data_IF_221439503476
#
_entry.id   IF_221439503476
#
_cell.length_a   1.000
_cell.length_b   1.000
_cell.length_c   1.000
_cell.angle_alpha   90.00
_cell.angle_beta   90.00
_cell.angle_gamma   90.00
#
_symmetry.space_group_name_H-M   'P 1'
#
loop_
_entity.id
_entity.type
_entity.pdbx_description
1 polymer ?
#
# COMPACT_ATOMS: atom_id res chain seq x y z
N UNK A 1 8.34 -31.44 -17.56
CA UNK A 1 7.35 -31.47 -16.66
C UNK A 1 6.84 -29.63 -16.50
N UNK A 2 5.58 -29.43 -16.52
CA UNK A 2 5.35 -28.30 -16.29
C UNK A 2 4.73 -27.58 -14.98
N UNK A 3 5.13 -26.49 -14.48
CA UNK A 3 5.03 -26.46 -12.73
C UNK A 3 3.53 -25.52 -13.22
N UNK A 4 2.63 -25.99 -12.57
CA UNK A 4 0.88 -24.85 -12.47
C UNK A 4 1.42 -24.10 -11.47
N UNK A 5 0.98 -22.97 -11.56
CA UNK A 5 1.15 -21.58 -10.66
C UNK A 5 -0.13 -21.10 -10.37
N UNK A 6 -1.36 -21.03 -9.18
CA UNK A 6 -2.58 -20.30 -9.49
C UNK A 6 -2.14 -19.00 -8.96
N UNK A 7 -2.87 -18.05 -9.76
CA UNK A 7 -2.85 -16.47 -9.24
C UNK A 7 -4.30 -16.40 -8.47
N UNK A 8 -3.74 -15.49 -7.36
CA UNK A 8 -4.77 -15.53 -6.64
C UNK A 8 -5.01 -13.28 -6.16
N UNK A 9 -5.71 -12.97 -6.85
CA UNK A 9 -5.77 -11.20 -7.15
C UNK A 9 -5.18 -10.97 -8.19
N UNK A 10 -5.50 -9.75 -8.04
CA UNK A 10 -4.61 -8.90 -10.31
C UNK A 10 -3.00 -9.62 -9.54
N UNK A 11 -2.15 -9.82 -10.27
CA UNK A 11 -1.07 -10.16 -10.10
C UNK A 11 -0.26 -9.12 -11.72
N UNK A 12 0.79 -8.45 -11.58
CA UNK A 12 0.92 -7.44 -12.71
C UNK A 12 1.72 -8.76 -13.75
N UNK A 13 1.03 -8.49 -14.82
CA UNK A 13 2.18 -9.18 -16.26
C UNK A 13 3.43 -9.01 -16.10
N UNK A 14 3.90 -7.54 -15.49
CA UNK A 14 5.55 -7.19 -15.66
C UNK A 14 5.75 -8.35 -15.07
N UNK A 15 5.46 -8.99 -13.42
CA UNK A 15 6.01 -10.06 -13.26
C UNK A 15 5.32 -11.40 -13.76
N UNK A 16 4.57 -11.76 -14.57
CA UNK A 16 4.09 -13.51 -14.83
C UNK A 16 5.05 -13.50 -16.40
N UNK A 17 4.61 -12.36 -16.61
CA UNK A 17 5.37 -12.65 -18.09
C UNK A 17 6.84 -13.02 -18.19
N UNK A 18 7.38 -12.90 -17.07
CA UNK A 18 9.00 -13.45 -16.53
C UNK A 18 9.33 -14.83 -16.52
N UNK A 19 8.15 -15.38 -16.36
CA UNK A 19 8.05 -17.21 -16.14
C UNK A 19 8.41 -17.57 -17.67
N UNK A 20 9.18 -18.67 -17.55
CA UNK A 20 9.13 -19.10 -18.80
C UNK A 20 8.18 -20.23 -18.95
N UNK A 21 8.14 -21.12 -20.54
CA UNK A 21 7.56 -22.24 -20.88
C UNK A 21 7.41 -23.29 -19.99
N UNK A 22 8.04 -23.59 -18.87
CA UNK A 22 8.10 -24.70 -17.60
C UNK A 22 7.10 -24.17 -16.56
N UNK A 23 6.60 -22.89 -16.68
CA UNK A 23 5.11 -22.79 -16.03
C UNK A 23 4.13 -22.36 -16.59
N UNK A 24 3.06 -22.68 -16.35
CA UNK A 24 1.72 -22.87 -16.68
C UNK A 24 0.76 -21.53 -15.57
N UNK A 25 0.58 -20.56 -15.90
CA UNK A 25 -0.19 -19.19 -14.84
C UNK A 25 -1.40 -19.36 -15.22
N UNK A 26 -2.53 -19.61 -14.27
CA UNK A 26 -3.99 -19.53 -14.50
C UNK A 26 -4.65 -18.84 -13.01
N UNK A 27 -5.39 -18.57 -13.14
CA UNK A 27 -6.60 -18.03 -11.92
C UNK A 27 -7.09 -19.25 -11.01
N UNK A 28 -7.44 -19.87 -12.02
CA UNK A 28 -8.68 -21.15 -12.04
C UNK A 28 -7.52 -22.75 -11.63
N UNK A 29 -6.22 -22.44 -12.02
CA UNK A 29 -5.61 -23.56 -11.42
C UNK A 29 -6.16 -24.46 -10.46
N UNK A 30 -5.96 -25.72 -10.52
CA UNK A 30 -6.56 -26.56 -9.51
C UNK A 30 -5.40 -27.72 -9.26
N UNK A 31 -4.78 -27.74 -7.49
CA UNK A 31 -3.67 -28.25 -7.08
C UNK A 31 -2.51 -27.78 -7.38
N UNK A 32 -2.44 -26.75 -7.73
CA UNK A 32 -0.93 -26.01 -8.37
C UNK A 32 0.43 -26.39 -7.21
N UNK A 33 1.49 -25.64 -8.54
CA UNK A 33 3.04 -26.09 -7.48
C UNK A 33 3.27 -24.88 -6.74
N UNK A 34 2.50 -23.67 -6.91
CA UNK A 34 2.99 -23.01 -6.59
C UNK A 34 1.43 -21.68 -6.44
N UNK A 35 1.35 -20.62 -5.79
CA UNK A 35 0.39 -19.54 -5.34
C UNK A 35 0.69 -18.31 -5.56
N UNK A 36 0.85 -17.33 -6.25
CA UNK A 36 0.61 -15.77 -6.01
C UNK A 36 -0.45 -15.26 -5.63
N UNK A 37 0.33 -14.59 -4.78
CA UNK A 37 -1.61 -14.17 -3.71
C UNK A 37 -0.44 -12.57 -3.69
N UNK A 38 -1.49 -11.25 -3.54
CA UNK A 38 -1.50 -10.32 -3.25
C UNK A 38 -2.41 -10.30 -2.07
N UNK A 39 -4.02 -10.34 -1.62
CA UNK A 39 -4.65 -9.85 -0.84
C UNK A 39 -5.38 -10.57 -0.61
N UNK A 40 -5.84 -11.96 -1.45
CA UNK A 40 -6.40 -12.91 -0.76
C UNK A 40 -6.51 -13.50 0.58
N UNK A 41 -7.24 -13.99 1.95
CA UNK A 41 -7.12 -14.87 2.51
C UNK A 41 -6.75 -16.20 2.61
N UNK A 42 -5.38 -16.96 2.67
CA UNK A 42 -5.72 -18.48 2.87
C UNK A 42 -5.87 -19.13 4.10
N UNK A 43 -6.31 -18.27 4.96
CA UNK A 43 -6.10 -19.04 6.34
C UNK A 43 -7.60 -20.00 6.48
N UNK A 44 -8.38 -20.02 5.14
CA UNK A 44 -9.69 -21.38 5.09
C UNK A 44 -9.44 -22.17 3.75
N UNK A 45 -7.84 -21.58 2.86
CA UNK A 45 -8.02 -22.50 2.05
C UNK A 45 -7.26 -23.74 2.59
N UNK A 46 -7.98 -24.97 1.76
CA UNK A 46 -7.14 -26.19 1.86
C UNK A 46 -5.98 -26.19 0.84
N UNK A 47 -4.73 -26.86 1.04
CA UNK A 47 -3.42 -26.80 0.47
C UNK A 47 -3.67 -28.08 -0.40
N UNK A 48 -3.22 -28.37 -1.48
CA UNK A 48 -3.07 -29.90 -2.04
C UNK A 48 -1.86 -30.18 -1.60
N UNK A 49 -1.32 -31.55 -2.08
CA UNK A 49 -0.18 -32.21 -1.67
C UNK A 49 0.70 -31.84 -2.92
N UNK A 50 0.49 -30.65 -3.86
CA UNK A 50 1.86 -30.71 -4.53
C UNK A 50 2.33 -29.02 -5.03
N UNK A 51 1.83 -28.63 -3.83
CA UNK A 51 1.58 -27.06 -3.27
C UNK A 51 3.10 -27.04 -2.64
N UNK A 52 4.09 -26.61 -3.50
CA UNK A 52 5.25 -26.51 -2.37
C UNK A 52 5.74 -24.88 -2.18
N UNK A 53 5.12 -23.83 -2.88
CA UNK A 53 5.88 -22.66 -2.79
C UNK A 53 4.14 -21.07 -2.59
N UNK A 54 4.55 -20.22 -1.71
CA UNK A 54 3.22 -19.48 -1.74
C UNK A 54 4.31 -18.33 -2.03
N UNK A 55 4.17 -16.66 -2.90
CA UNK A 55 4.59 -16.22 -2.99
C UNK A 55 3.58 -15.17 -2.87
N UNK A 56 3.98 -13.55 -1.51
CA UNK A 56 2.81 -12.79 -1.97
C UNK A 56 3.59 -11.38 -2.49
N UNK A 57 2.94 -10.97 -3.62
CA UNK A 57 3.55 -9.70 -3.58
C UNK A 57 2.96 -8.19 -2.99
N UNK A 58 3.58 -8.54 -2.01
CA UNK A 58 3.54 -7.05 -0.78
C UNK A 58 4.32 -7.81 0.27
N UNK A 59 4.66 -6.77 1.36
CA UNK A 59 5.65 -7.08 2.46
C UNK A 59 4.80 -7.86 3.70
N UNK A 60 3.31 -7.97 4.05
CA UNK A 60 2.76 -8.43 5.10
C UNK A 60 2.78 -9.99 4.92
N UNK A 61 2.39 -10.61 5.90
CA UNK A 61 2.38 -12.16 5.32
C UNK A 61 0.62 -12.77 6.20
N UNK A 62 0.21 -11.44 6.87
CA UNK A 62 -0.88 -11.97 7.56
C UNK A 62 -2.45 -12.50 7.11
N UNK A 63 -2.38 -12.57 5.70
CA UNK A 63 -3.18 -13.30 4.69
C UNK A 63 -2.70 -14.68 4.53
N UNK A 64 -2.04 -15.34 5.15
CA UNK A 64 -1.07 -16.50 4.52
C UNK A 64 -0.85 -17.33 6.28
N UNK A 65 -1.55 -18.39 6.54
CA UNK A 65 -1.33 -19.35 7.57
C UNK A 65 0.26 -19.86 7.72
N UNK A 66 1.10 -18.94 8.17
CA UNK A 66 2.17 -19.86 8.11
C UNK A 66 2.23 -20.91 9.09
N UNK A 67 2.05 -21.10 10.02
CA UNK A 67 2.11 -22.60 10.53
C UNK A 67 1.97 -23.26 10.22
N UNK A 68 0.97 -23.82 9.53
CA UNK A 68 0.50 -24.54 8.45
C UNK A 68 1.19 -24.94 7.37
N UNK A 69 1.31 -23.33 6.69
CA UNK A 69 2.33 -24.02 5.08
C UNK A 69 3.82 -24.43 6.08
N UNK A 70 4.06 -24.22 7.72
CA UNK A 70 5.25 -24.89 7.99
C UNK A 70 5.31 -26.54 7.82
N UNK A 71 4.56 -26.57 8.80
CA UNK A 71 4.29 -28.13 8.56
C UNK A 71 3.70 -28.61 7.58
N UNK A 72 3.22 -28.08 6.64
CA UNK A 72 2.90 -29.03 5.38
C UNK A 72 4.24 -29.53 4.59
N UNK A 73 5.58 -28.19 4.94
CA UNK A 73 6.94 -28.00 4.23
C UNK A 73 6.64 -27.06 3.08
N UNK A 74 5.48 -25.95 3.24
CA UNK A 74 5.47 -25.08 1.78
C UNK A 74 6.33 -24.03 2.41
N UNK A 75 6.96 -23.32 1.02
CA UNK A 75 7.91 -22.24 1.56
C UNK A 75 6.96 -21.13 1.16
N UNK A 76 7.07 -19.65 1.99
CA UNK A 76 6.49 -18.68 1.76
C UNK A 76 7.39 -17.70 1.68
N UNK A 77 7.31 -16.88 0.20
CA UNK A 77 7.98 -15.27 0.31
C UNK A 77 6.85 -14.17 -0.05
N UNK A 78 8.37 -13.32 0.31
CA UNK A 78 7.28 -12.02 0.09
C UNK A 78 7.85 -10.86 -0.14
N UNK A 79 7.46 -9.73 -0.45
CA UNK A 79 8.25 -8.71 -1.31
C UNK A 79 8.03 -7.23 -0.44
N UNK A 80 9.43 -7.09 0.34
CA UNK A 80 9.06 -6.59 1.95
C UNK A 80 10.34 -4.79 0.78
N UNK A 81 9.45 -3.93 0.79
CA UNK A 81 9.49 -2.56 0.63
C UNK A 81 9.69 -2.25 -0.72
N UNK A 82 8.98 -3.18 -1.93
CA UNK A 82 8.62 -3.22 -3.41
C UNK A 82 7.96 -2.18 -3.63
N UNK A 83 6.52 -1.82 -3.00
CA UNK A 83 5.80 -0.46 -2.64
C UNK A 83 6.15 0.61 -1.73
N UNK A 84 7.36 0.29 -1.12
CA UNK A 84 7.55 1.50 0.01
C UNK A 84 7.44 3.30 -0.72
N UNK A 85 8.10 3.39 -1.53
CA UNK A 85 8.17 4.58 -2.21
C UNK A 85 6.74 5.11 -2.80
N UNK A 86 5.85 4.46 -3.36
CA UNK A 86 4.55 4.43 -3.34
C UNK A 86 4.08 4.90 -1.91
N UNK A 87 3.83 4.31 -1.22
CA UNK A 87 2.96 4.41 0.01
C UNK A 87 3.71 5.63 0.19
N UNK A 88 4.97 6.32 0.46
CA UNK A 88 5.64 7.46 1.04
C UNK A 88 4.54 8.69 0.09
N UNK A 89 4.89 8.53 -0.76
CA UNK A 89 3.93 9.60 -1.95
C UNK A 89 2.72 10.00 -1.74
N UNK A 90 2.16 8.96 -1.14
CA UNK A 90 0.61 8.81 -0.91
C UNK A 90 0.36 9.61 0.32
N UNK A 91 1.58 9.20 1.31
CA UNK A 91 1.59 9.90 2.49
C UNK A 91 1.96 11.46 2.18
N UNK A 92 2.74 11.76 2.00
CA UNK A 92 2.92 12.93 1.57
C UNK A 92 1.63 13.90 0.78
N UNK A 93 1.20 13.51 0.00
CA UNK A 93 -0.33 14.13 -0.39
C UNK A 93 -1.22 13.77 0.12
N UNK A 94 -1.39 13.14 1.00
CA UNK A 94 -2.33 13.51 2.47
C UNK A 94 -1.83 14.34 3.33
N UNK A 95 -0.99 14.56 3.43
CA UNK A 95 -0.71 15.97 4.44
C UNK A 95 -0.63 17.00 3.92
N UNK A 96 -0.97 16.89 2.95
CA UNK A 96 -0.94 18.77 2.02
C UNK A 96 -2.35 18.49 1.38
N UNK A 97 -3.39 17.31 1.38
CA UNK A 97 -4.35 17.72 0.90
C UNK A 97 -5.26 17.98 2.15
N UNK A 98 -4.96 17.37 3.36
CA UNK A 98 -5.65 17.91 4.84
C UNK A 98 -5.06 19.00 5.56
N UNK A 99 -3.99 19.61 4.71
CA UNK A 99 -3.88 20.89 5.27
C UNK A 99 -4.86 22.14 4.93
N UNK A 100 -4.82 21.51 3.52
CA UNK A 100 -4.96 22.85 2.47
C UNK A 100 -6.50 22.78 1.78
N UNK A 101 -7.38 21.68 2.59
CA UNK A 101 -9.14 21.77 2.33
C UNK A 101 -9.07 21.68 0.71
N UNK A 102 -8.20 20.91 0.04
CA UNK A 102 -8.11 20.30 -1.49
C UNK A 102 -9.49 19.71 -2.12
N UNK A 103 -9.86 18.86 -1.12
CA UNK A 103 -11.03 18.35 -1.99
C UNK A 103 -12.19 19.50 -1.95
N UNK A 104 -12.41 20.00 -0.55
CA UNK A 104 -13.20 21.10 -1.03
C UNK A 104 -13.63 22.01 -1.70
N UNK A 105 -12.35 22.36 -1.66
CA UNK A 105 -11.74 23.40 -2.56
C UNK A 105 -12.62 22.95 -4.25
N UNK A 106 -12.04 21.90 -4.78
CA UNK A 106 -12.39 20.62 -6.28
C UNK A 106 -13.64 21.03 -6.17
N UNK A 107 -14.57 20.21 -5.25
CA UNK A 107 -15.73 20.33 -5.08
C UNK A 107 -16.83 21.97 -5.34
N UNK A 108 -16.00 22.54 -4.82
CA UNK A 108 -16.59 23.93 -4.66
C UNK A 108 -16.43 24.39 -6.13
N UNK A 109 -15.28 24.85 -6.55
CA UNK A 109 -14.91 24.88 -7.99
C UNK A 109 -15.72 24.61 -9.04
N UNK A 110 -16.17 23.39 -9.08
CA UNK A 110 -16.89 22.68 -9.67
C UNK A 110 -18.47 23.40 -9.86
N UNK A 111 -18.73 23.74 -9.09
CA UNK A 111 -20.14 24.28 -8.61
C UNK A 111 -20.16 25.77 -9.65
N UNK A 112 -18.79 26.45 -10.15
CA UNK A 112 -18.71 27.71 -10.47
C UNK A 112 -19.37 27.97 -12.11
N UNK A 113 -19.93 28.93 -12.23
CA UNK A 113 -20.37 29.25 -13.58
C UNK A 113 -20.86 30.61 -13.66
N UNK A 114 -20.55 30.71 -15.10
CA UNK A 114 -20.85 32.03 -15.43
C UNK A 114 -22.18 32.35 -15.59
N UNK A 115 -22.20 33.86 -15.05
CA UNK A 115 -24.30 34.90 -14.71
C UNK A 115 -23.96 35.70 -14.72
N UNK A 116 -24.83 36.35 -13.81
CA UNK A 116 -24.81 37.39 -13.34
C UNK A 116 -23.46 37.87 -12.38
N UNK A 117 -22.50 37.03 -12.29
CA UNK A 117 -21.46 37.28 -11.34
C UNK A 117 -20.21 36.39 -12.46
N UNK A 118 -19.35 36.71 -12.98
CA UNK A 118 -18.28 36.18 -13.50
C UNK A 118 -17.43 35.23 -12.53
N UNK A 119 -17.22 33.99 -13.13
CA UNK A 119 -16.34 32.69 -12.46
C UNK A 119 -15.22 33.46 -11.73
N UNK A 120 -14.22 34.59 -12.26
CA UNK A 120 -13.48 35.21 -11.63
C UNK A 120 -13.60 36.52 -10.37
N UNK A 121 -14.56 36.59 -10.43
CA UNK A 121 -14.99 37.26 -8.97
C UNK A 121 -15.73 36.55 -7.83
N UNK A 122 -16.26 35.17 -8.38
CA UNK A 122 -16.79 34.07 -7.81
C UNK A 122 -15.42 33.61 -7.11
N UNK A 123 -14.71 33.11 -7.71
CA UNK A 123 -13.30 32.58 -7.28
C UNK A 123 -13.29 33.52 -5.91
N UNK A 124 -12.32 34.90 -6.37
CA UNK A 124 -12.13 36.33 -5.54
C UNK A 124 -12.65 36.44 -4.04
N UNK A 125 -14.15 36.25 -4.52
CA UNK A 125 -14.98 36.05 -3.26
C UNK A 125 -15.09 35.12 -2.22
N UNK A 126 -14.93 33.79 -2.43
CA UNK A 126 -15.21 32.19 -2.03
C UNK A 126 -13.54 31.63 -1.57
N UNK A 127 -12.89 32.27 -2.61
CA UNK A 127 -11.36 31.17 -2.02
C UNK A 127 -10.96 31.08 -0.56
N UNK A 128 -10.63 32.28 0.05
CA UNK A 128 -10.44 32.33 1.63
C UNK A 128 -10.98 31.53 2.31
N UNK A 129 -12.07 30.78 2.11
CA UNK A 129 -12.64 29.44 2.94
C UNK A 129 -12.08 28.20 2.68
N UNK A 130 -11.09 27.94 1.83
CA UNK A 130 -10.48 26.63 1.81
C UNK A 130 -8.91 27.00 1.98
N UNK A 131 -8.25 28.68 2.66
CA UNK A 131 -7.32 28.74 3.40
C UNK A 131 -7.14 27.44 4.54
N UNK A 132 -5.97 27.27 4.65
CA UNK A 132 -5.13 26.44 5.71
C UNK A 132 -3.69 26.25 5.85
N UNK A 133 -3.39 25.77 7.01
CA UNK A 133 -2.07 25.91 7.32
C UNK A 133 -1.12 25.24 6.78
N UNK A 134 0.21 26.20 6.51
CA UNK A 134 1.27 25.43 5.94
C UNK A 134 1.79 24.05 7.04
N UNK A 135 2.61 23.74 6.40
CA UNK A 135 2.85 21.63 6.88
C UNK A 135 4.48 22.28 7.28
N UNK A 136 4.92 23.38 6.45
CA UNK A 136 6.50 24.05 7.29
C UNK A 136 6.93 24.43 8.75
N UNK A 137 7.25 23.47 9.20
CA UNK A 137 7.71 23.72 11.10
C UNK A 137 6.79 23.46 11.46
N UNK A 138 5.97 22.28 11.27
CA UNK A 138 5.19 21.23 11.74
C UNK A 138 5.78 20.09 12.37
N UNK A 139 5.10 19.60 13.31
CA UNK A 139 5.95 17.86 13.85
C UNK A 139 5.53 16.95 13.29
N UNK A 140 5.64 16.18 12.69
CA UNK A 140 5.69 15.02 11.97
C UNK A 140 6.05 13.45 13.24
N UNK A 141 4.95 13.06 13.85
CA UNK A 141 5.08 11.73 14.67
C UNK A 141 4.82 10.90 13.32
N UNK A 142 6.16 9.79 13.44
CA UNK A 142 6.11 8.72 12.89
C UNK A 142 6.32 7.64 13.97
N UNK A 143 5.38 6.47 13.65
CA UNK A 143 5.15 5.29 14.32
C UNK A 143 5.61 4.32 13.48
N UNK A 144 7.19 3.59 14.06
CA UNK A 144 7.39 2.53 12.94
C UNK A 144 8.91 3.12 12.03
N UNK A 145 9.76 2.94 12.02
CA UNK A 145 10.90 3.56 11.36
C UNK A 145 11.32 2.48 10.06
N UNK A 146 10.34 1.77 9.99
CA UNK A 146 10.84 0.49 8.56
C UNK A 146 10.85 0.98 7.20
N UNK A 147 10.92 -0.24 6.29
CA UNK A 147 11.24 1.02 4.86
C UNK A 147 10.11 2.00 4.59
N UNK A 148 9.34 1.98 4.94
CA UNK A 148 8.07 3.22 4.53
C UNK A 148 8.72 4.50 5.41
N UNK A 149 8.45 4.22 6.93
CA UNK A 149 8.78 5.11 7.67
C UNK A 149 9.64 5.69 7.84
N UNK A 150 10.95 5.16 7.27
CA UNK A 150 12.68 5.87 7.03
C UNK A 150 12.23 6.75 5.73
N UNK A 151 11.40 6.58 4.33
CA UNK A 151 11.26 7.35 3.43
C UNK A 151 10.33 8.25 3.58
N UNK A 152 9.29 7.90 4.28
CA UNK A 152 8.52 9.36 4.89
C UNK A 152 9.23 9.79 5.97
N UNK A 153 10.01 10.22 6.66
CA UNK A 153 10.70 11.11 7.52
C UNK A 153 11.65 11.78 6.73
N UNK A 154 12.56 10.72 5.73
CA UNK A 154 13.09 11.55 4.70
C UNK A 154 13.13 12.59 4.15
N UNK A 155 11.60 12.26 3.60
CA UNK A 155 10.99 13.39 2.58
C UNK A 155 10.07 14.39 3.18
N UNK A 156 9.55 14.23 4.40
CA UNK A 156 9.42 15.20 4.92
C UNK A 156 10.41 16.56 5.47
N UNK A 157 11.53 16.49 5.83
CA UNK A 157 12.40 17.16 5.56
C UNK A 157 12.42 18.01 4.73
N UNK A 158 12.39 17.76 3.24
CA UNK A 158 12.19 19.12 2.13
C UNK A 158 10.95 20.22 2.48
N UNK A 159 9.83 19.55 2.29
CA UNK A 159 8.86 20.85 2.55
C UNK A 159 8.81 21.12 3.83
N UNK A 160 10.01 20.96 5.01
CA UNK A 160 9.85 22.08 6.11
C UNK A 160 9.24 21.33 7.10
N UNK A 161 9.24 20.25 7.25
CA UNK A 161 8.46 19.32 8.43
C UNK A 161 9.95 19.07 9.65
N UNK A 162 9.50 18.48 10.28
CA UNK A 162 10.28 18.13 11.63
C UNK A 162 9.72 16.61 12.03
N UNK A 163 10.28 15.90 11.54
CA UNK A 163 9.95 14.25 11.39
C UNK A 163 10.51 14.06 12.80
N UNK A 164 9.81 13.16 13.60
CA UNK A 164 10.12 12.89 14.99
C UNK A 164 9.12 11.16 15.23
N UNK A 165 10.66 10.31 15.86
CA UNK A 165 10.33 8.84 15.61
C UNK A 165 9.17 8.42 16.56
N UNK A 166 8.01 8.19 17.00
CA UNK A 166 7.14 7.98 17.50
C UNK A 166 7.65 6.84 18.61
N UNK A 167 7.64 6.49 19.83
CA UNK A 167 7.82 5.59 20.60
C UNK A 167 6.47 4.09 19.99
N UNK A 168 7.76 3.25 19.37
CA UNK A 168 7.38 2.06 18.99
C UNK A 168 6.52 1.18 20.38
N UNK A 169 5.13 0.47 20.19
CA UNK A 169 4.28 -0.05 21.25
C UNK A 169 5.77 -1.28 20.73
N UNK A 170 6.05 -1.57 22.00
CA UNK A 170 6.78 -2.79 22.51
C UNK A 170 6.00 -3.88 22.10
N UNK A 171 5.72 -4.71 21.11
CA UNK A 171 5.54 -6.02 21.06
C UNK A 171 5.17 -6.70 22.39
N UNK A 172 4.20 -7.35 22.88
CA UNK A 172 3.76 -7.59 24.28
C UNK A 172 4.34 -9.40 23.61
N UNK A 173 5.38 -9.63 23.60
CA UNK A 173 6.20 -11.03 23.68
C UNK A 173 5.80 -11.40 25.14
N UNK A 174 4.94 -12.11 25.10
CA UNK A 174 4.25 -12.80 26.62
C UNK A 174 5.54 -13.80 26.52
N UNK A 175 6.42 -13.92 27.50
CA UNK A 175 7.30 -14.34 27.67
C UNK A 175 6.45 -15.96 28.57
N UNK A 176 6.10 -17.09 28.07
CA UNK A 176 5.75 -18.52 28.36
C UNK A 176 6.59 -19.36 27.27
#
# INVERSE_FOLDING_TARGET
>A
MKYSIQTLNKISKAGTDRFCDAYTISDDAKDPDAILVRSASLHDTSFGDNLKAIARAGAGVNNIPLDRCSEAGICVFNTPGANANAVKELVLTGLLISSRKIPEAMAWAATLKDGETSVAKQVEKGKSQFAGPEIKGKTLGIIGLGAIGALVANAAVSPGLHPQPGLHPQPAFGRG
#
